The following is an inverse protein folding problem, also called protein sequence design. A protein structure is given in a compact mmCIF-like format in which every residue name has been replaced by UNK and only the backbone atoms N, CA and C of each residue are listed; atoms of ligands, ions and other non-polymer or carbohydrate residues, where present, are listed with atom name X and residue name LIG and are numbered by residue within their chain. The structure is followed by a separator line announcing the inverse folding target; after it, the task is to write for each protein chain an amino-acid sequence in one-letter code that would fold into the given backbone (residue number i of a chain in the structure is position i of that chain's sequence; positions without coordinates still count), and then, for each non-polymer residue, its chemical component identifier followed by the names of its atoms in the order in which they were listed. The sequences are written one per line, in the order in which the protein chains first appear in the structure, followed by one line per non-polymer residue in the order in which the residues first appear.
data_IF_609152723978
#
_entry.id   IF_609152723978
#
_cell.length_a   1.000
_cell.length_b   1.000
_cell.length_c   1.000
_cell.angle_alpha   90.00
_cell.angle_beta   90.00
_cell.angle_gamma   90.00
#
_symmetry.space_group_name_H-M   'P 1'
#
loop_
_entity.id
_entity.type
_entity.pdbx_description
1 polymer ?
#
# COMPACT_ATOMS: atom_id res chain seq x y z
N UNK A 1 -0.56 -11.54 -24.20
CA UNK A 1 0.35 -11.96 -22.83
C UNK A 1 -0.57 -11.59 -22.10
N UNK A 2 -1.11 -12.41 -20.89
CA UNK A 2 -1.88 -12.35 -19.94
C UNK A 2 -1.39 -11.75 -18.78
N UNK A 3 -1.67 -10.69 -18.46
CA UNK A 3 -1.52 -9.97 -17.22
C UNK A 3 -1.41 -10.84 -16.23
N UNK A 4 -0.63 -11.15 -15.33
CA UNK A 4 -1.14 -11.95 -14.06
C UNK A 4 -1.24 -11.23 -12.56
N UNK A 5 -1.67 -11.15 -12.32
CA UNK A 5 -2.15 -10.42 -10.63
C UNK A 5 -2.24 -11.40 -10.01
N UNK A 6 -2.11 -11.57 -8.91
CA UNK A 6 -2.69 -12.47 -8.07
C UNK A 6 -2.78 -11.90 -6.61
N UNK A 7 -4.25 -12.00 -5.77
CA UNK A 7 -4.15 -10.98 -4.28
C UNK A 7 -4.75 -12.13 -3.56
N UNK A 8 -3.61 -11.97 -2.54
CA UNK A 8 -4.30 -12.60 -1.49
C UNK A 8 -4.54 -11.94 -0.07
N UNK A 9 -6.21 -11.99 0.64
CA UNK A 9 -6.58 -11.35 2.05
C UNK A 9 -6.60 -12.80 3.31
N UNK A 10 -4.99 -12.22 4.23
CA UNK A 10 -5.58 -13.05 5.20
C UNK A 10 -5.47 -12.12 6.59
N UNK A 11 -5.76 -12.61 7.43
CA UNK A 11 -5.99 -12.12 9.26
C UNK A 11 -4.72 -12.34 9.93
N UNK A 12 -4.06 -11.57 10.56
CA UNK A 12 -3.17 -11.87 11.90
C UNK A 12 -3.82 -12.34 12.71
N UNK A 13 -2.88 -12.63 14.08
CA UNK A 13 -3.72 -13.22 15.44
C UNK A 13 -4.41 -12.05 15.77
N UNK A 14 -4.16 -10.87 15.70
CA UNK A 14 -4.59 -9.67 16.01
C UNK A 14 -6.15 -9.16 15.60
N UNK A 15 -6.78 -9.92 14.45
CA UNK A 15 -7.60 -9.73 13.62
C UNK A 15 -7.55 -9.26 12.67
N UNK A 16 -6.39 -8.10 12.36
CA UNK A 16 -5.83 -7.41 11.77
C UNK A 16 -5.58 -7.56 9.98
N UNK A 17 -6.40 -7.02 9.24
CA UNK A 17 -6.63 -7.48 7.77
C UNK A 17 -5.71 -7.35 7.12
N UNK A 18 -4.53 -8.14 6.59
CA UNK A 18 -3.15 -8.05 5.57
C UNK A 18 -3.84 -7.92 4.00
N UNK A 19 -3.49 -7.53 3.00
CA UNK A 19 -3.93 -7.60 1.93
C UNK A 19 -2.23 -8.01 0.90
N UNK A 20 -2.40 -8.88 0.37
CA UNK A 20 -0.94 -9.04 -0.51
C UNK A 20 -1.14 -9.53 -1.56
N UNK A 21 -0.20 -8.06 -2.72
CA UNK A 21 -0.64 -8.04 -3.87
C UNK A 21 0.34 -8.49 -4.99
N UNK A 22 0.43 -9.10 -5.99
CA UNK A 22 1.57 -8.90 -6.69
C UNK A 22 1.06 -8.72 -7.83
N UNK A 23 1.65 -8.00 -8.92
CA UNK A 23 1.57 -7.72 -10.21
C UNK A 23 2.59 -8.16 -11.38
N UNK A 24 2.69 -9.11 -12.24
CA UNK A 24 3.73 -9.80 -12.68
C UNK A 24 3.71 -8.55 -14.04
N UNK A 25 3.01 -7.91 -14.46
CA UNK A 25 3.68 -7.27 -15.65
C UNK A 25 3.34 -5.39 -15.25
N UNK A 26 3.25 -4.47 -15.86
CA UNK A 26 3.40 -2.80 -15.54
C UNK A 26 2.05 -2.95 -16.05
N UNK A 27 1.76 -2.28 -14.38
CA UNK A 27 0.51 -1.58 -14.41
C UNK A 27 0.69 -0.08 -14.62
N UNK A 28 -0.42 0.73 -15.14
CA UNK A 28 -0.37 2.02 -15.54
C UNK A 28 -1.37 2.71 -13.76
N UNK A 29 -2.01 2.06 -13.14
CA UNK A 29 -2.86 2.07 -12.51
C UNK A 29 -2.91 2.18 -11.57
N UNK A 30 -2.04 1.31 -10.86
CA UNK A 30 -1.07 1.08 -9.83
C UNK A 30 -1.36 1.26 -8.11
N UNK A 31 -1.17 2.44 -8.64
CA UNK A 31 -1.32 3.59 -7.35
C UNK A 31 -2.95 3.36 -7.26
N UNK A 32 -4.02 3.81 -7.96
CA UNK A 32 -5.37 3.55 -7.53
C UNK A 32 -6.12 2.44 -7.46
N UNK A 33 -5.17 1.55 -7.68
CA UNK A 33 -5.22 0.05 -7.43
C UNK A 33 -5.07 -0.32 -6.12
N UNK A 34 -3.82 0.30 -5.57
CA UNK A 34 -3.78 0.09 -4.39
C UNK A 34 -4.47 0.18 -3.13
N UNK A 35 -5.05 1.69 -3.26
CA UNK A 35 -6.10 2.84 -2.72
C UNK A 35 -7.47 1.98 -2.56
N UNK A 36 -8.06 1.25 -3.81
CA UNK A 36 -8.68 0.83 -3.99
C UNK A 36 -9.51 -0.04 -3.40
N UNK A 37 -8.14 -0.78 -3.54
CA UNK A 37 -8.23 -2.74 -2.38
C UNK A 37 -8.09 -2.28 -1.08
N UNK A 38 -7.16 -1.23 -0.61
CA UNK A 38 -7.49 -0.97 0.53
C UNK A 38 -9.06 -0.30 0.94
N UNK A 39 -9.37 1.02 0.45
CA UNK A 39 -10.42 1.50 0.53
C UNK A 39 -12.19 0.73 0.64
N UNK A 40 -11.86 -0.75 -0.40
CA UNK A 40 -12.75 -1.86 0.07
C UNK A 40 -12.45 -2.29 1.20
N UNK A 41 -11.23 -2.35 1.57
CA UNK A 41 -10.96 -3.90 2.02
C UNK A 41 -11.74 -3.36 3.86
N UNK A 42 -11.45 -1.86 3.68
CA UNK A 42 -11.84 -1.38 4.83
C UNK A 42 -13.70 -1.28 5.03
N UNK A 43 -14.14 -1.10 3.68
CA UNK A 43 -15.63 -0.84 3.83
C UNK A 43 -16.25 -2.46 3.97
N UNK A 44 -15.50 -3.37 3.84
CA UNK A 44 -15.93 -5.01 3.71
C UNK A 44 -16.09 -5.26 5.36
N UNK A 45 -15.33 -4.22 5.89
CA UNK A 45 -15.05 -4.70 7.21
C UNK A 45 -15.44 -3.76 8.40
N UNK A 46 -16.46 -2.53 8.17
CA UNK A 46 -16.93 -1.73 8.72
C UNK A 46 -18.61 -1.61 8.55
N UNK A 47 -19.23 -1.54 9.39
CA UNK A 47 -20.99 -1.39 9.10
C UNK A 47 -21.25 -0.07 9.12
N UNK A 48 -22.39 0.09 8.43
CA UNK A 48 -22.76 1.59 8.23
C UNK A 48 -23.52 1.74 10.00
N UNK A 49 -22.62 2.83 10.39
CA UNK A 49 -23.48 3.29 12.14
C UNK A 49 -22.23 3.01 13.01
N UNK A 50 -21.06 2.38 12.17
CA UNK A 50 -20.14 2.07 13.40
C UNK A 50 -19.17 2.93 13.73
N UNK A 51 -18.32 3.50 14.48
CA UNK A 51 -17.75 4.01 14.41
C UNK A 51 -16.31 4.35 14.06
N UNK A 52 -15.17 5.35 13.54
CA UNK A 52 -14.26 5.34 12.98
C UNK A 52 -13.35 4.14 13.55
N UNK A 53 -13.20 4.26 14.81
CA UNK A 53 -12.23 3.62 15.69
C UNK A 53 -12.23 2.40 15.94
N UNK A 54 -13.14 1.63 15.26
CA UNK A 54 -13.88 0.02 14.83
C UNK A 54 -13.14 -0.62 13.84
N UNK A 55 -12.84 0.71 13.04
CA UNK A 55 -12.16 0.06 11.75
C UNK A 55 -10.46 -0.81 12.24
N UNK A 56 -10.62 -1.47 11.69
CA UNK A 56 -9.52 -2.81 11.91
C UNK A 56 -8.21 -2.11 10.85
N UNK A 57 -7.25 -2.13 11.78
CA UNK A 57 -5.94 -1.85 11.16
C UNK A 57 -5.95 -2.63 9.88
N UNK A 58 -5.40 -2.12 8.50
CA UNK A 58 -5.09 -2.48 7.20
C UNK A 58 -3.83 -2.75 7.22
N UNK A 59 -3.19 -3.75 6.56
CA UNK A 59 -1.71 -3.44 5.82
C UNK A 59 -1.87 -4.22 4.66
N UNK A 60 -1.59 -2.97 3.65
CA UNK A 60 -1.50 -3.62 2.21
C UNK A 60 -0.12 -3.79 1.76
N UNK A 61 0.44 -4.89 1.06
CA UNK A 61 1.36 -5.11 0.66
C UNK A 61 1.33 -4.92 -0.52
N UNK A 62 2.06 -4.68 -1.29
CA UNK A 62 2.07 -4.62 -3.01
C UNK A 62 3.05 -4.06 -3.94
N UNK A 63 3.41 -5.85 -4.43
CA UNK A 63 4.88 -5.98 -5.06
C UNK A 63 4.60 -5.66 -6.65
N UNK A 64 5.12 -5.00 -7.30
CA UNK A 64 4.68 -4.38 -8.42
C UNK A 64 5.94 -3.96 -9.59
N UNK A 65 5.42 -4.05 -10.73
CA UNK A 65 6.67 -3.45 -11.92
C UNK A 65 5.53 -2.48 -12.07
N UNK A 66 6.35 -1.41 -11.71
CA UNK A 66 6.52 0.08 -12.24
C UNK A 66 7.02 1.41 -12.89
N UNK A 67 7.41 1.91 -13.51
CA UNK A 67 8.38 3.37 -14.05
C UNK A 67 7.65 4.49 -13.21
N UNK A 68 8.94 4.31 -12.50
CA UNK A 68 9.07 5.20 -11.10
C UNK A 68 8.85 6.73 -11.62
N UNK A 69 8.96 6.89 -13.28
CA UNK A 69 9.30 8.02 -13.81
C UNK A 69 10.00 8.03 -15.31
N UNK A 70 9.92 8.96 -16.01
CA UNK A 70 11.29 9.23 -17.40
C UNK A 70 12.73 10.22 -16.90
N UNK A 71 13.65 9.96 -16.88
CA UNK A 71 14.63 11.23 -16.73
C UNK A 71 15.40 10.49 -17.29
N UNK A 72 16.70 11.77 -18.03
CA UNK A 72 18.18 11.50 -18.56
C UNK A 72 18.90 10.71 -17.88
N UNK A 73 19.46 10.44 -16.80
CA UNK A 73 19.95 9.50 -15.51
C UNK A 73 19.62 8.32 -15.51
N UNK A 74 20.66 7.19 -15.71
CA UNK A 74 20.54 5.92 -15.47
C UNK A 74 20.84 5.03 -14.08
N UNK A 75 20.64 6.29 -12.81
CA UNK A 75 20.70 6.09 -11.50
C UNK A 75 20.38 7.44 -10.90
N UNK A 76 19.11 6.91 -10.04
CA UNK A 76 18.53 7.68 -9.22
C UNK A 76 18.42 7.58 -7.37
N UNK A 77 18.54 8.47 -6.54
CA UNK A 77 18.73 8.14 -5.28
C UNK A 77 17.52 9.22 -5.32
N UNK A 78 16.67 8.43 -4.14
CA UNK A 78 15.54 8.54 -3.82
C UNK A 78 16.15 9.14 -2.10
N UNK A 79 15.73 10.26 -1.76
CA UNK A 79 16.22 10.45 0.40
C UNK A 79 14.76 10.25 0.72
N UNK A 80 14.28 9.39 1.47
CA UNK A 80 13.47 10.29 2.70
C UNK A 80 14.19 10.25 3.71
N UNK A 81 14.01 11.98 4.49
CA UNK A 81 14.77 12.01 6.00
C UNK A 81 13.61 12.35 6.79
N UNK A 82 13.03 11.25 7.29
CA UNK A 82 12.33 12.03 8.34
C UNK A 82 13.06 12.50 9.57
N UNK A 83 12.12 13.70 9.81
CA UNK A 83 13.05 14.06 11.40
C UNK A 83 12.09 14.96 12.49
N UNK A 84 12.22 14.17 13.51
CA UNK A 84 11.25 14.53 14.52
C UNK A 84 11.48 15.88 15.16
N UNK A 85 10.29 16.53 15.24
CA UNK A 85 9.52 18.14 14.94
C UNK A 85 10.03 18.84 16.42
N UNK A 86 10.06 17.86 17.40
CA UNK A 86 10.29 18.69 18.45
C UNK A 86 12.18 18.66 18.90
N UNK A 87 12.46 17.62 18.94
CA UNK A 87 14.29 16.89 19.44
C UNK A 87 15.04 17.28 17.86
N UNK A 88 14.80 17.48 16.89
CA UNK A 88 15.51 17.59 15.22
C UNK A 88 16.44 16.71 15.15
N UNK A 89 16.04 15.18 16.00
CA UNK A 89 16.50 14.17 15.80
C UNK A 89 16.03 13.77 14.23
N UNK A 90 16.92 13.03 13.22
CA UNK A 90 16.72 12.54 11.96
C UNK A 90 15.98 11.34 12.56
N UNK A 91 14.57 11.05 12.20
CA UNK A 91 13.80 10.08 12.18
C UNK A 91 14.62 9.12 10.96
N UNK A 92 15.56 8.24 11.65
CA UNK A 92 16.16 7.08 10.78
C UNK A 92 15.05 6.82 10.59
#
# INVERSE_FOLDING_TARGET
MTSSIRGYQSKNSKGEIIIVEIQNTRELYYLERILYGVAKAITEHISLGERYYEVKKIYSISILYFDIGKGNDYLYHGQNSFTGVHTGDRLK
#
